data_IF_322990336617
#
_entry.id   IF_322990336617
#
_cell.length_a   1.000
_cell.length_b   1.000
_cell.length_c   1.000
_cell.angle_alpha   90.00
_cell.angle_beta   90.00
_cell.angle_gamma   90.00
#
_symmetry.space_group_name_H-M   'P 1'
#
loop_
_entity.id
_entity.type
_entity.pdbx_description
1 polymer ?
#
# COMPACT_ATOMS: atom_id res chain seq x y z
N UNK A 1 5.07 23.48 55.09
CA UNK A 1 4.78 21.64 55.52
C UNK A 1 4.26 20.97 54.54
N UNK A 2 4.44 20.07 53.62
CA UNK A 2 3.71 19.43 52.84
C UNK A 2 2.87 19.35 51.74
N UNK A 3 2.34 20.83 50.72
CA UNK A 3 1.36 21.02 49.57
C UNK A 3 2.00 21.60 48.42
N UNK A 4 3.71 22.27 48.76
CA UNK A 4 3.55 23.10 47.33
C UNK A 4 5.53 21.85 46.79
N UNK A 5 5.64 20.91 47.41
CA UNK A 5 6.66 20.14 46.79
C UNK A 5 6.27 19.48 45.87
N UNK A 6 4.86 18.57 45.57
CA UNK A 6 4.83 18.45 44.56
C UNK A 6 4.27 19.08 43.40
N UNK A 7 4.65 20.30 42.87
CA UNK A 7 4.45 21.14 41.86
C UNK A 7 5.63 20.92 41.20
N UNK A 8 6.43 19.71 41.44
CA UNK A 8 7.59 20.16 40.46
C UNK A 8 7.92 18.52 40.73
N UNK A 9 7.36 17.73 40.73
CA UNK A 9 7.66 16.17 40.80
C UNK A 9 7.08 15.67 39.19
N UNK A 10 6.44 16.35 38.42
CA UNK A 10 5.34 15.81 37.09
C UNK A 10 6.60 16.35 36.27
N UNK A 11 7.42 16.95 36.15
CA UNK A 11 7.92 17.12 34.68
C UNK A 11 9.00 16.22 34.22
N UNK A 12 9.36 15.23 35.00
CA UNK A 12 10.46 14.45 35.10
C UNK A 12 10.36 12.92 34.94
N UNK A 13 9.92 12.54 34.42
CA UNK A 13 9.70 10.84 33.79
C UNK A 13 9.19 10.50 32.67
N UNK A 14 9.11 10.81 31.62
CA UNK A 14 8.63 9.72 30.38
C UNK A 14 9.58 9.95 29.49
N UNK A 15 10.62 9.61 29.97
CA UNK A 15 12.37 9.51 28.65
C UNK A 15 11.45 8.03 28.52
N UNK A 16 11.41 7.67 26.85
CA UNK A 16 11.93 6.29 26.59
C UNK A 16 10.92 5.91 25.61
N UNK A 17 11.99 5.32 24.42
CA UNK A 17 11.59 4.71 22.80
C UNK A 17 9.86 4.73 22.97
N UNK A 18 9.55 4.67 21.65
CA UNK A 18 10.86 4.52 19.91
C UNK A 18 10.16 4.68 18.93
N UNK A 19 11.28 4.36 17.99
CA UNK A 19 11.57 4.56 16.54
C UNK A 19 10.87 5.89 16.15
N UNK A 20 12.05 6.17 15.26
CA UNK A 20 11.73 7.50 14.11
C UNK A 20 10.50 7.24 13.44
N UNK A 21 10.04 8.24 13.00
CA UNK A 21 9.03 8.43 12.12
C UNK A 21 10.09 8.82 10.19
N UNK A 22 11.02 8.43 10.40
CA UNK A 22 11.50 8.30 9.26
C UNK A 22 10.26 8.14 7.87
N UNK A 23 9.99 9.72 7.01
CA UNK A 23 9.25 9.76 5.79
C UNK A 23 7.79 9.51 5.99
N UNK A 24 7.37 10.46 6.45
CA UNK A 24 5.96 10.07 6.37
C UNK A 24 5.30 9.91 5.00
N UNK A 25 4.46 8.88 4.95
CA UNK A 25 4.06 8.65 3.28
C UNK A 25 4.01 9.63 2.13
N UNK A 26 4.71 9.75 1.34
CA UNK A 26 4.90 11.33 0.56
C UNK A 26 2.63 10.91 0.43
N UNK A 27 2.40 11.63 -0.89
CA UNK A 27 1.69 12.08 -1.09
C UNK A 27 0.76 10.31 -1.88
N UNK A 28 0.34 9.54 -1.41
CA UNK A 28 0.58 8.28 -1.57
C UNK A 28 0.73 7.78 -0.28
N UNK A 29 -0.18 7.12 0.64
CA UNK A 29 -0.07 6.06 1.76
C UNK A 29 0.51 5.04 1.64
N UNK A 30 0.84 4.62 2.87
CA UNK A 30 2.15 3.45 3.45
C UNK A 30 1.40 2.19 2.17
N UNK A 31 2.35 2.14 1.24
CA UNK A 31 2.23 0.75 0.18
C UNK A 31 2.47 1.42 -1.17
N UNK A 32 3.88 0.96 -1.47
CA UNK A 32 4.21 0.89 -3.16
C UNK A 32 3.54 1.84 -3.89
N UNK A 33 4.22 1.41 -5.44
CA UNK A 33 3.83 2.29 -6.32
C UNK A 33 2.14 1.62 -6.79
N UNK A 34 1.25 2.44 -7.33
CA UNK A 34 -0.29 2.13 -7.49
C UNK A 34 -0.30 1.36 -9.02
N UNK A 35 -1.50 1.08 -8.87
CA UNK A 35 -1.58 0.00 -10.30
C UNK A 35 -0.80 0.45 -11.35
N UNK A 36 -0.48 1.54 -11.78
CA UNK A 36 0.06 1.87 -12.58
C UNK A 36 1.35 1.72 -12.70
N UNK A 37 2.25 2.34 -11.24
CA UNK A 37 3.87 1.67 -11.04
C UNK A 37 3.64 -0.06 -11.36
N UNK A 38 3.13 -0.66 -10.64
CA UNK A 38 2.97 -1.99 -11.06
C UNK A 38 3.31 -2.53 -12.64
N UNK A 39 2.57 -1.52 -13.27
CA UNK A 39 2.78 -2.19 -15.19
C UNK A 39 3.96 -1.45 -15.75
N UNK A 40 4.40 -0.23 -15.32
CA UNK A 40 5.71 0.45 -15.81
C UNK A 40 6.66 -0.73 -15.19
N UNK A 41 6.71 -1.15 -14.29
CA UNK A 41 7.62 -1.62 -13.42
C UNK A 41 7.96 -3.18 -14.40
N UNK A 42 6.87 -3.78 -14.93
CA UNK A 42 6.76 -4.78 -15.56
C UNK A 42 6.97 -4.83 -16.87
N UNK A 43 7.14 -3.81 -17.43
CA UNK A 43 7.16 -3.52 -19.17
C UNK A 43 9.09 -3.49 -18.83
N UNK A 44 9.08 -2.61 -17.87
CA UNK A 44 10.80 -2.14 -17.83
C UNK A 44 11.71 -3.53 -17.91
N UNK A 45 11.19 -4.83 -17.49
CA UNK A 45 12.20 -5.79 -17.39
C UNK A 45 12.37 -6.57 -18.50
N UNK A 46 11.62 -6.24 -19.55
CA UNK A 46 11.74 -6.75 -20.86
C UNK A 46 11.21 -8.29 -20.57
N UNK A 47 10.19 -8.41 -19.52
CA UNK A 47 10.08 -10.31 -19.89
C UNK A 47 9.54 -11.11 -21.20
N UNK A 48 10.07 -12.22 -21.33
CA UNK A 48 9.79 -12.98 -22.48
C UNK A 48 8.23 -13.42 -22.19
N UNK A 49 8.28 -14.03 -23.37
CA UNK A 49 6.53 -14.46 -23.50
C UNK A 49 6.31 -15.46 -22.44
N UNK A 50 6.76 -16.41 -22.19
CA UNK A 50 6.59 -17.34 -21.27
C UNK A 50 6.92 -16.71 -19.88
N UNK A 51 7.32 -15.75 -19.46
CA UNK A 51 7.24 -14.92 -18.23
C UNK A 51 6.11 -13.83 -17.96
N UNK A 52 5.77 -13.20 -19.42
CA UNK A 52 4.61 -12.24 -19.26
C UNK A 52 3.30 -13.42 -18.87
N UNK A 53 3.38 -14.95 -19.93
CA UNK A 53 2.14 -15.51 -19.30
C UNK A 53 2.26 -15.52 -17.84
N UNK A 54 3.43 -16.30 -17.15
CA UNK A 54 3.44 -16.62 -15.65
C UNK A 54 3.06 -15.79 -14.68
N UNK A 55 3.59 -14.64 -14.71
CA UNK A 55 3.17 -13.39 -14.25
C UNK A 55 1.71 -13.01 -14.34
N UNK A 56 1.25 -12.84 -15.28
CA UNK A 56 -0.18 -12.51 -15.70
C UNK A 56 -1.09 -13.53 -14.99
N UNK A 57 -0.38 -15.03 -15.45
CA UNK A 57 -1.47 -16.06 -13.94
C UNK A 57 -1.48 -15.51 -12.68
N UNK A 58 -0.05 -15.19 -11.93
CA UNK A 58 0.43 -14.96 -10.50
C UNK A 58 -0.92 -13.76 -10.27
N UNK A 59 -0.53 -12.99 -11.08
CA UNK A 59 -1.35 -11.29 -10.84
C UNK A 59 -3.23 -11.58 -11.10
N UNK A 60 -3.10 -12.65 -12.23
CA UNK A 60 -4.85 -13.34 -12.23
C UNK A 60 -5.63 -13.86 -11.22
N UNK A 61 -4.09 -14.94 -10.34
CA UNK A 61 -4.82 -15.56 -9.08
C UNK A 61 -5.09 -15.05 -7.94
N UNK A 62 -4.80 -13.68 -8.10
CA UNK A 62 -5.06 -12.40 -6.62
C UNK A 62 -5.61 -11.56 -6.88
N UNK A 63 -6.34 -10.96 -8.13
CA UNK A 63 -7.22 -10.19 -8.55
C UNK A 63 -7.79 -9.76 -7.54
N UNK A 64 -8.48 -10.94 -7.21
CA UNK A 64 -9.87 -10.73 -6.27
C UNK A 64 -9.95 -10.59 -4.95
N UNK A 65 -8.13 -10.82 -4.15
CA UNK A 65 -7.56 -10.38 -2.94
C UNK A 65 -7.53 -8.85 -3.28
N UNK A 66 -7.10 -8.60 -4.05
CA UNK A 66 -6.56 -7.38 -4.64
C UNK A 66 -7.36 -6.09 -4.76
N UNK A 67 -8.45 -6.40 -5.24
CA UNK A 67 -9.71 -5.92 -5.51
C UNK A 67 -10.22 -6.00 -4.05
N UNK A 68 -10.84 -6.83 -3.25
CA UNK A 68 -11.24 -6.93 -1.84
C UNK A 68 -10.64 -5.85 -0.99
N UNK A 69 -9.41 -5.87 -0.89
CA UNK A 69 -8.15 -5.42 -0.01
C UNK A 69 -8.67 -3.95 -0.60
N UNK A 70 -8.21 -3.11 -2.10
CA UNK A 70 -8.24 -1.64 -1.73
C UNK A 70 -9.56 -1.33 -1.86
N UNK A 71 -10.70 -2.18 -1.74
CA UNK A 71 -11.94 -1.64 -1.05
C UNK A 71 -12.39 -1.67 0.41
N UNK A 72 -11.89 -2.50 1.13
CA UNK A 72 -11.70 -2.35 2.59
C UNK A 72 -10.48 -0.88 2.70
N UNK A 73 -9.66 -0.71 2.23
CA UNK A 73 -8.80 0.44 2.09
C UNK A 73 -9.43 1.37 2.04
N UNK A 74 -10.51 2.35 1.06
CA UNK A 74 -11.12 3.05 0.45
C UNK A 74 -12.50 3.29 1.74
N UNK A 75 -12.70 2.17 2.05
CA UNK A 75 -14.04 1.92 3.20
C UNK A 75 -13.17 2.69 4.63
N UNK A 76 -12.12 1.97 5.16
CA UNK A 76 -11.63 2.60 5.91
C UNK A 76 -11.32 4.00 6.32
N UNK A 77 -10.72 4.55 4.90
CA UNK A 77 -10.53 6.11 4.78
C UNK A 77 -11.85 6.85 4.89
N UNK A 78 -12.67 6.18 4.11
CA UNK A 78 -13.95 7.16 4.24
C UNK A 78 -14.46 7.35 5.39
N UNK A 79 -14.52 6.02 6.00
CA UNK A 79 -14.87 5.95 7.80
C UNK A 79 -14.13 6.84 8.69
N UNK A 80 -12.79 6.88 8.22
CA UNK A 80 -11.87 7.98 8.89
C UNK A 80 -12.41 9.78 8.88
N UNK A 81 -12.82 9.88 7.65
CA UNK A 81 -13.35 11.35 7.23
C UNK A 81 -15.31 11.10 7.58
N UNK A 82 -15.54 10.64 7.75
CA UNK A 82 -16.67 10.62 8.40
C UNK A 82 -17.34 10.74 9.79
N UNK A 83 -15.88 9.97 10.60
CA UNK A 83 -15.75 9.88 12.10
C UNK A 83 -15.10 11.45 12.42
N UNK A 84 -14.30 12.41 11.12
CA UNK A 84 -14.08 13.35 11.56
C UNK A 84 -14.72 14.85 11.13
N UNK A 85 -15.69 14.53 10.19
CA UNK A 85 -17.04 14.99 10.22
C UNK A 85 -18.42 14.97 11.15
N UNK A 86 -18.59 14.07 11.87
CA UNK A 86 -19.94 13.77 11.98
C UNK A 86 -19.52 13.64 13.66
N UNK A 87 -18.24 13.10 14.14
CA UNK A 87 -17.49 13.45 15.44
C UNK A 87 -16.45 14.70 15.91
N UNK A 88 -16.35 15.70 15.33
CA UNK A 88 -15.17 16.24 15.42
C UNK A 88 -14.65 16.22 16.96
N UNK A 89 -13.18 16.11 17.35
CA UNK A 89 -12.75 15.67 18.09
C UNK A 89 -12.83 14.75 19.43
N UNK A 90 -13.51 14.13 18.62
CA UNK A 90 -13.78 12.73 20.12
C UNK A 90 -12.40 11.73 19.07
N UNK A 91 -11.63 12.04 20.48
CA UNK A 91 -10.56 11.04 20.34
C UNK A 91 -10.05 9.23 20.26
N UNK A 92 -11.18 8.96 21.16
CA UNK A 92 -11.66 7.68 20.83
C UNK A 92 -11.89 7.52 19.22
N UNK A 93 -12.99 7.76 18.81
CA UNK A 93 -13.55 7.58 17.46
C UNK A 93 -12.18 7.39 16.61
N UNK A 94 -11.67 8.94 16.42
CA UNK A 94 -10.57 9.09 15.44
C UNK A 94 -9.53 7.54 15.87
N UNK A 95 -8.87 7.44 16.92
CA UNK A 95 -8.27 6.31 17.39
C UNK A 95 -8.55 5.20 16.81
N UNK A 96 -10.07 4.72 17.09
CA UNK A 96 -10.39 3.76 16.61
C UNK A 96 -10.57 3.66 14.65
N UNK A 97 -10.86 4.44 14.01
CA UNK A 97 -10.86 4.86 12.98
C UNK A 97 -9.29 4.53 12.09
N UNK A 98 -8.47 5.20 13.35
CA UNK A 98 -6.97 5.14 12.83
C UNK A 98 -6.47 3.00 12.45
N UNK A 99 -7.10 2.82 13.63
CA UNK A 99 -6.63 0.99 13.98
C UNK A 99 -7.70 0.67 12.68
N UNK A 100 -8.59 0.74 12.24
CA UNK A 100 -9.13 -0.33 11.03
C UNK A 100 -8.53 0.73 9.91
N UNK A 101 -8.24 1.17 9.23
CA UNK A 101 -6.66 1.65 8.54
C UNK A 101 -5.84 1.13 8.49
N UNK A 102 -5.21 1.18 10.11
CA UNK A 102 -3.89 -0.01 9.84
C UNK A 102 -4.05 -1.66 9.47
N UNK A 103 -5.60 -2.18 9.82
CA UNK A 103 -5.63 -3.33 9.36
C UNK A 103 -5.95 -3.70 7.71
N UNK A 104 -6.37 -2.94 7.96
CA UNK A 104 -6.62 -2.92 6.16
C UNK A 104 -5.22 -2.45 5.14
N UNK A 105 -4.52 -1.53 5.98
CA UNK A 105 -3.13 -1.76 5.30
C UNK A 105 -1.94 -2.49 5.23
N UNK A 106 -2.24 -3.10 6.55
CA UNK A 106 -1.11 -4.42 6.86
C UNK A 106 -1.36 -5.43 6.13
N UNK A 107 -2.59 -5.87 5.58
CA UNK A 107 -3.38 -6.96 4.89
C UNK A 107 -2.99 -6.71 3.55
N UNK A 108 -2.89 -5.56 3.05
CA UNK A 108 -2.81 -5.17 2.01
C UNK A 108 -1.41 -5.46 1.74
N UNK A 109 -0.44 -4.68 2.63
CA UNK A 109 1.24 -5.24 2.75
C UNK A 109 1.62 -6.32 2.69
N UNK A 110 0.88 -7.45 3.64
CA UNK A 110 1.06 -8.93 3.23
C UNK A 110 0.64 -9.53 2.33
N UNK A 111 -0.32 -9.08 1.40
CA UNK A 111 -0.84 -9.87 -0.05
C UNK A 111 0.18 -9.30 -1.39
N UNK A 112 0.69 -7.96 -1.25
CA UNK A 112 1.37 -7.15 -1.72
C UNK A 112 2.72 -8.19 -2.36
N UNK A 113 3.61 -8.61 -0.56
CA UNK A 113 4.66 -9.43 -0.13
C UNK A 113 4.71 -10.31 -0.85
N UNK A 114 3.62 -11.46 -0.54
CA UNK A 114 3.48 -12.55 -1.03
C UNK A 114 3.22 -12.84 -2.58
N UNK A 115 2.63 -11.65 -3.22
CA UNK A 115 2.96 -11.70 -4.76
C UNK A 115 3.83 -11.12 -5.35
N UNK A 116 4.62 -10.03 -4.54
CA UNK A 116 6.21 -9.99 -5.74
C UNK A 116 6.88 -10.82 -5.09
N UNK A 117 6.76 -11.67 -3.56
CA UNK A 117 7.37 -12.86 -3.65
C UNK A 117 7.44 -13.87 -5.09
N UNK A 118 6.45 -14.22 -5.42
CA UNK A 118 5.81 -15.39 -6.20
C UNK A 118 6.33 -14.65 -7.56
N UNK A 119 6.31 -13.39 -8.08
CA UNK A 119 7.20 -12.76 -9.32
C UNK A 119 8.29 -13.06 -9.23
N UNK A 120 9.18 -12.66 -8.12
CA UNK A 120 10.48 -12.72 -8.14
C UNK A 120 11.10 -14.22 -8.53
N UNK A 121 10.70 -15.36 -8.75
CA UNK A 121 10.81 -16.35 -8.93
C UNK A 121 10.97 -16.45 -10.16
N UNK A 122 9.83 -15.67 -11.07
CA UNK A 122 9.97 -15.49 -12.51
C UNK A 122 10.96 -15.19 -13.04
N UNK A 123 11.49 -13.94 -12.71
CA UNK A 123 13.01 -13.29 -12.99
C UNK A 123 13.95 -13.89 -13.58
N UNK A 124 14.91 -13.46 -14.39
CA UNK A 124 16.43 -13.60 -14.08
C UNK A 124 17.23 -13.33 -12.94
N UNK A 125 18.03 -13.18 -12.52
CA UNK A 125 19.12 -12.80 -11.52
C UNK A 125 19.17 -11.31 -12.37
N UNK A 126 19.30 -10.90 -13.68
CA UNK A 126 19.45 -9.41 -14.02
C UNK A 126 17.91 -8.79 -13.65
N UNK A 127 16.93 -9.11 -13.99
CA UNK A 127 15.39 -8.59 -14.26
C UNK A 127 15.00 -8.82 -12.53
N UNK A 128 16.05 -9.31 -11.88
CA UNK A 128 15.38 -8.70 -10.15
C UNK A 128 16.10 -7.40 -9.51
N UNK A 129 17.78 -7.66 -10.24
CA UNK A 129 18.51 -6.01 -9.94
C UNK A 129 17.60 -4.95 -10.40
N UNK A 130 16.83 -5.35 -11.89
CA UNK A 130 16.13 -3.94 -12.59
C UNK A 130 14.67 -3.41 -11.54
N UNK A 131 14.41 -4.87 -10.91
CA UNK A 131 13.28 -4.60 -10.46
C UNK A 131 13.29 -4.21 -9.33
N UNK A 132 14.54 -3.89 -7.95
CA UNK A 132 14.59 -3.83 -6.96
C UNK A 132 15.35 -2.26 -7.16
N UNK A 133 15.62 -1.56 -8.24
CA UNK A 133 16.47 -0.30 -8.59
C UNK A 133 15.04 0.54 -9.01
N UNK A 134 13.98 -0.01 -9.44
CA UNK A 134 12.55 0.66 -10.15
C UNK A 134 11.72 1.38 -8.86
N UNK A 135 11.98 0.83 -7.71
CA UNK A 135 10.81 1.13 -6.77
C UNK A 135 11.14 2.51 -6.09
N UNK A 136 11.22 3.88 -7.25
CA UNK A 136 10.56 5.11 -7.43
C UNK A 136 9.93 5.58 -8.63
N UNK A 137 8.50 5.10 -8.48
CA UNK A 137 8.05 5.77 -9.52
C UNK A 137 8.23 7.57 -9.76
N UNK A 138 7.97 7.54 -10.93
CA UNK A 138 8.19 9.00 -11.17
C UNK A 138 6.64 9.27 -10.48
N UNK A 139 6.49 11.03 -10.04
CA UNK A 139 5.28 11.63 -9.70
C UNK A 139 4.50 11.55 -10.67
N UNK A 140 3.36 11.29 -10.92
CA UNK A 140 2.31 11.85 -12.04
C UNK A 140 1.69 13.19 -11.50
N UNK A 141 1.39 14.35 -12.25
CA UNK A 141 0.51 15.28 -12.34
C UNK A 141 -0.73 15.24 -11.56
N UNK A 142 -1.82 14.20 -11.57
CA UNK A 142 -2.65 13.99 -11.52
C UNK A 142 -3.12 13.06 -10.10
N UNK A 143 -3.65 13.21 -9.30
CA UNK A 143 -3.76 11.76 -8.24
C UNK A 143 -5.42 10.84 -8.42
N UNK A 144 -6.29 11.52 -9.42
CA UNK A 144 -7.83 10.97 -9.13
C UNK A 144 -8.12 10.39 -10.49
N UNK A 145 -6.98 10.38 -11.86
CA UNK A 145 -6.86 9.60 -12.87
C UNK A 145 -6.07 8.50 -12.62
N UNK A 146 -5.35 8.54 -11.68
CA UNK A 146 -4.07 7.04 -11.30
C UNK A 146 -4.72 5.66 -10.95
N UNK A 147 -5.66 5.87 -10.53
CA UNK A 147 -6.84 4.52 -10.03
C UNK A 147 -7.69 4.00 -10.88
N UNK A 148 -8.27 4.60 -11.54
CA UNK A 148 -9.22 3.64 -12.61
C UNK A 148 -8.19 3.26 -13.73
N UNK A 149 -7.85 4.38 -14.90
CA UNK A 149 -6.87 3.52 -15.66
C UNK A 149 -5.42 2.69 -15.36
N UNK A 150 -4.93 3.07 -14.07
CA UNK A 150 -3.94 2.15 -13.92
C UNK A 150 -4.42 0.51 -13.54
N UNK A 151 -5.80 0.53 -13.06
CA UNK A 151 -6.28 -1.16 -13.02
C UNK A 151 -6.71 -1.52 -14.15
N UNK A 152 -7.00 -1.08 -15.36
CA UNK A 152 -7.79 -1.11 -16.15
C UNK A 152 -7.23 -1.66 -17.65
N UNK A 153 -5.98 -1.00 -17.24
CA UNK A 153 -4.75 -1.26 -17.76
C UNK A 153 -3.93 -2.77 -18.00
N UNK A 154 -3.61 -2.59 -15.88
CA UNK A 154 -3.49 -4.24 -15.28
C UNK A 154 -3.67 -5.10 -15.80
N UNK A 155 -5.55 -5.27 -15.63
CA UNK A 155 -6.02 -6.11 -16.05
C UNK A 155 -6.40 -6.70 -17.24
N UNK A 156 -6.37 -5.47 -18.18
CA UNK A 156 -6.34 -6.00 -19.85
C UNK A 156 -5.10 -6.71 -20.12
N UNK A 157 -3.92 -6.20 -19.73
CA UNK A 157 -2.12 -7.02 -19.56
C UNK A 157 -2.66 -8.21 -19.10
N UNK A 158 -3.47 -8.09 -17.97
CA UNK A 158 -3.22 -9.55 -17.29
C UNK A 158 -4.00 -10.59 -18.30
N UNK A 159 -5.43 -10.30 -18.26
CA UNK A 159 -6.09 -10.63 -19.75
C UNK A 159 -5.76 -11.07 -21.05
N UNK A 160 -4.64 -10.39 -21.51
CA UNK A 160 -4.18 -10.41 -22.81
C UNK A 160 -2.87 -12.04 -22.77
N UNK A 161 -2.78 -12.03 -21.41
CA UNK A 161 -1.19 -13.06 -21.33
C UNK A 161 -2.21 -14.03 -20.79
N UNK A 162 -2.79 -14.05 -19.82
CA UNK A 162 -3.36 -15.01 -18.99
C UNK A 162 -4.83 -15.68 -19.24
N UNK A 163 -5.45 -15.13 -20.83
CA UNK A 163 -6.78 -15.18 -21.01
C UNK A 163 -7.86 -14.62 -20.15
N UNK A 164 -8.76 -14.05 -20.50
CA UNK A 164 -10.37 -13.98 -19.95
C UNK A 164 -10.76 -15.01 -18.99
N UNK A 165 -11.50 -14.20 -18.35
CA UNK A 165 -11.92 -15.57 -17.27
C UNK A 165 -13.28 -15.55 -18.01
N UNK A 166 -13.76 -17.09 -17.71
CA UNK A 166 -14.70 -17.59 -18.77
C UNK A 166 -16.01 -17.36 -18.19
#
# INVERSE_FOLDING_TARGET
MKKLLYGMLTLAILIGSAYAVAAGPGPGGPGGPGPEGLLDRLLSLKLTDAQKHDVAVVLKRNRAAFESGMTAMRESFDGMRDVMRTDPGNENSVRQASRAIAVAAEDMAVLRGKVEAALLTLLTPQQRTIWEEIGKPPMPRDPKERFHAGRELVNDWIDTHAGKDS
#
